data_IF_583272808065
#
_entry.id   IF_583272808065
#
_cell.length_a   1.000
_cell.length_b   1.000
_cell.length_c   1.000
_cell.angle_alpha   90.00
_cell.angle_beta   90.00
_cell.angle_gamma   90.00
#
_symmetry.space_group_name_H-M   'P 1'
#
loop_
_entity.id
_entity.type
_entity.pdbx_description
1 polymer ?
#
# COMPACT_ATOMS: atom_id res chain seq x y z
N UNK A 1 -8.07 -1.67 -15.08
CA UNK A 1 -8.16 -2.72 -13.77
C UNK A 1 -8.83 -2.85 -12.66
N UNK A 2 -8.77 -2.79 -11.97
CA UNK A 2 -9.38 -3.09 -10.56
C UNK A 2 -9.12 -3.77 -9.42
N UNK A 3 -8.61 -2.60 -8.71
CA UNK A 3 -7.95 -3.05 -7.59
C UNK A 3 -8.86 -3.63 -6.68
N UNK A 4 -8.56 -4.72 -5.76
CA UNK A 4 -9.77 -4.86 -4.70
C UNK A 4 -8.81 -5.05 -3.08
N UNK A 5 -9.35 -5.28 -2.55
CA UNK A 5 -9.27 -4.74 -1.01
C UNK A 5 -10.36 -5.51 -0.30
N UNK A 6 -9.96 -6.28 0.29
CA UNK A 6 -10.59 -7.64 1.14
C UNK A 6 -11.57 -8.02 0.01
N UNK A 7 -11.80 -8.25 -1.51
CA UNK A 7 -12.72 -8.88 -2.34
C UNK A 7 -13.77 -7.81 -2.68
N UNK A 8 -13.46 -6.41 -2.22
CA UNK A 8 -14.21 -5.01 -2.21
C UNK A 8 -13.49 -4.45 -3.47
N UNK A 9 -14.22 -3.96 -4.70
CA UNK A 9 -13.74 -2.96 -5.25
C UNK A 9 -13.09 -1.74 -4.56
N UNK A 10 -11.49 -1.17 -4.54
CA UNK A 10 -11.13 0.11 -3.70
C UNK A 10 -10.75 1.38 -4.88
N UNK A 11 -10.28 0.91 -6.38
CA UNK A 11 -10.15 1.16 -7.03
C UNK A 11 -9.57 1.19 -8.50
N UNK A 12 -9.89 2.01 -9.00
CA UNK A 12 -9.14 1.35 -10.52
C UNK A 12 -7.65 1.95 -11.32
N UNK A 13 -7.12 1.07 -11.65
CA UNK A 13 -5.81 1.22 -12.36
C UNK A 13 -6.10 1.23 -13.96
N UNK A 14 -5.63 2.92 -14.19
CA UNK A 14 -6.15 3.55 -15.68
C UNK A 14 -5.25 2.95 -16.69
N UNK A 15 -3.95 2.77 -16.24
CA UNK A 15 -2.76 2.66 -17.33
C UNK A 15 -1.92 1.83 -16.60
N UNK A 16 -1.35 1.27 -17.23
CA UNK A 16 0.20 0.08 -16.20
C UNK A 16 1.38 -0.25 -17.35
N UNK A 17 2.26 -0.28 -16.98
CA UNK A 17 3.94 -1.00 -17.36
C UNK A 17 3.76 -2.24 -16.74
N UNK A 18 4.37 -2.85 -17.36
CA UNK A 18 4.93 -4.47 -16.87
C UNK A 18 6.59 -4.72 -17.50
N UNK A 19 7.11 -5.06 -15.94
CA UNK A 19 8.52 -5.00 -15.76
C UNK A 19 8.70 -6.57 -15.03
N UNK A 20 8.63 -7.37 -15.53
CA UNK A 20 8.51 -8.92 -14.72
C UNK A 20 10.01 -9.23 -13.90
N UNK A 21 9.29 -9.17 -12.38
CA UNK A 21 7.81 -9.51 -12.02
C UNK A 21 7.31 -8.73 -11.35
N UNK A 22 7.44 -7.30 -11.27
CA UNK A 22 6.91 -5.99 -11.21
C UNK A 22 5.64 -5.39 -12.51
N UNK A 23 5.21 -5.31 -11.68
CA UNK A 23 3.52 -4.07 -12.77
C UNK A 23 3.65 -2.68 -11.94
N UNK A 24 3.72 -1.54 -12.40
CA UNK A 24 3.56 -0.38 -12.04
C UNK A 24 2.31 0.22 -12.97
N UNK A 25 1.65 0.97 -12.00
CA UNK A 25 0.22 1.99 -12.86
C UNK A 25 -0.35 3.07 -12.01
N UNK A 26 -0.74 3.86 -12.94
CA UNK A 26 -1.24 4.58 -12.29
C UNK A 26 -3.03 4.50 -11.67
N UNK A 27 -3.33 4.90 -10.10
CA UNK A 27 -4.31 4.12 -9.39
C UNK A 27 -5.20 5.45 -9.01
N UNK A 28 -6.71 5.13 -9.17
CA UNK A 28 -7.35 6.49 -8.74
C UNK A 28 -8.26 5.40 -7.76
N UNK A 29 -8.21 5.84 -6.53
CA UNK A 29 -9.43 5.20 -5.45
C UNK A 29 -10.41 5.44 -5.54
N UNK A 30 -11.45 4.76 -5.04
CA UNK A 30 -12.99 4.88 -5.05
C UNK A 30 -13.40 6.28 -3.85
N UNK A 31 -12.41 5.86 -2.69
CA UNK A 31 -12.44 6.97 -1.54
C UNK A 31 -11.09 7.84 -1.68
N UNK A 32 -10.68 9.02 -1.73
CA UNK A 32 -9.77 9.84 -1.32
C UNK A 32 -9.17 9.38 -0.16
N UNK A 33 -9.75 9.47 1.05
CA UNK A 33 -9.31 9.92 2.23
C UNK A 33 -8.55 8.10 2.32
N UNK A 34 -9.53 7.12 1.66
CA UNK A 34 -8.03 5.80 2.03
C UNK A 34 -6.86 6.26 1.05
N UNK A 35 -7.06 6.51 -0.16
CA UNK A 35 -6.06 7.05 -1.14
C UNK A 35 -4.65 7.90 -0.27
N UNK A 36 -5.04 8.48 0.44
CA UNK A 36 -4.29 9.19 1.36
C UNK A 36 -3.43 8.03 2.14
N UNK A 37 -4.43 7.25 2.73
CA UNK A 37 -3.82 6.81 4.14
C UNK A 37 -2.55 5.80 3.39
N UNK A 38 -3.20 5.22 2.33
CA UNK A 38 -2.51 4.28 1.73
C UNK A 38 -0.96 4.78 0.92
N UNK A 39 -0.93 5.76 0.25
CA UNK A 39 0.17 6.74 0.27
C UNK A 39 1.29 7.04 1.35
N UNK A 40 0.65 7.36 2.21
CA UNK A 40 0.75 7.51 3.63
C UNK A 40 1.55 6.74 4.25
N UNK A 41 0.87 5.21 4.18
CA UNK A 41 1.56 4.08 4.01
C UNK A 41 2.88 3.33 3.49
N UNK A 42 3.23 3.75 2.59
CA UNK A 42 4.10 3.92 1.06
C UNK A 42 4.77 4.63 1.77
N UNK A 43 5.22 5.85 2.41
CA UNK A 43 5.96 6.53 2.56
C UNK A 43 6.67 6.47 3.98
N UNK A 44 5.74 5.33 4.94
CA UNK A 44 6.21 4.72 6.03
C UNK A 44 6.86 3.97 5.63
N UNK A 45 6.58 3.32 4.91
CA UNK A 45 7.74 1.61 4.44
C UNK A 45 8.85 2.30 3.79
N UNK A 46 9.25 3.24 2.72
CA UNK A 46 10.16 3.97 2.73
C UNK A 46 11.03 4.74 3.65
N UNK A 47 10.31 5.54 4.84
CA UNK A 47 10.95 5.41 6.10
C UNK A 47 11.93 4.43 6.46
N UNK A 48 11.22 3.64 7.36
CA UNK A 48 11.49 2.54 7.93
C UNK A 48 12.69 1.55 7.34
N UNK A 49 12.99 1.67 6.03
CA UNK A 49 14.39 1.08 5.75
C UNK A 49 15.32 2.28 6.05
N UNK A 50 14.96 3.10 6.18
CA UNK A 50 16.32 3.99 6.87
C UNK A 50 16.42 3.98 8.42
N UNK A 51 15.96 3.16 8.92
CA UNK A 51 15.95 3.32 10.66
C UNK A 51 17.18 2.38 10.54
N UNK A 52 17.76 2.89 12.16
CA UNK A 52 19.29 2.27 12.84
C UNK A 52 18.20 0.69 13.22
N UNK A 53 18.81 -0.52 12.87
CA UNK A 53 18.71 -1.76 13.52
C UNK A 53 18.61 -1.66 14.66
N UNK A 54 19.66 -1.28 15.22
CA UNK A 54 20.52 -1.56 16.47
C UNK A 54 20.11 -0.32 17.76
N UNK A 55 18.84 0.08 17.75
CA UNK A 55 18.57 1.23 19.15
C UNK A 55 17.58 0.27 19.75
N UNK A 56 17.69 0.97 20.96
CA UNK A 56 16.65 0.43 21.79
C UNK A 56 15.02 0.38 21.73
N UNK A 57 14.27 -0.51 21.88
CA UNK A 57 12.86 -1.15 21.69
C UNK A 57 12.28 0.16 21.94
N UNK A 58 12.32 0.88 23.42
CA UNK A 58 11.84 1.49 23.43
C UNK A 58 11.65 3.07 22.46
N UNK A 59 12.86 3.80 22.09
CA UNK A 59 13.40 4.51 21.21
C UNK A 59 12.47 4.14 20.18
N UNK A 60 12.65 2.79 19.75
CA UNK A 60 11.81 2.36 18.15
C UNK A 60 10.78 2.62 18.30
N UNK A 61 10.15 2.35 19.24
CA UNK A 61 8.42 2.45 19.86
C UNK A 61 7.69 3.79 19.68
N UNK A 62 9.00 4.46 20.41
CA UNK A 62 8.42 6.02 20.26
C UNK A 62 8.96 6.19 19.11
N UNK A 63 9.25 6.06 18.28
CA UNK A 63 9.93 6.85 16.96
C UNK A 63 8.67 6.34 15.86
N UNK A 64 8.16 5.10 16.08
CA UNK A 64 7.02 4.80 15.30
C UNK A 64 5.90 4.80 15.40
N UNK A 65 5.48 5.10 17.12
CA UNK A 65 4.43 6.22 17.23
C UNK A 65 4.17 7.38 16.59
N UNK A 66 5.35 8.12 16.29
CA UNK A 66 5.95 9.57 16.05
C UNK A 66 5.55 9.69 14.77
N UNK A 67 5.76 8.67 14.01
CA UNK A 67 5.75 8.71 12.50
C UNK A 67 4.00 8.54 11.79
N UNK A 68 3.67 7.24 12.12
CA UNK A 68 2.51 6.99 12.26
C UNK A 68 1.53 8.66 12.75
N UNK A 69 1.45 9.21 13.91
CA UNK A 69 0.88 10.27 14.04
C UNK A 69 1.37 11.56 12.73
N UNK A 70 2.92 11.47 12.45
CA UNK A 70 2.94 12.54 11.53
C UNK A 70 2.02 12.14 10.70
N UNK A 71 2.13 11.57 9.97
CA UNK A 71 1.64 10.49 8.54
C UNK A 71 -0.33 10.83 8.77
N UNK A 72 -0.96 10.82 9.51
CA UNK A 72 -2.29 11.00 10.45
C UNK A 72 -2.36 9.46 10.11
N UNK A 73 -2.02 8.40 10.37
CA UNK A 73 -2.34 7.33 10.16
C UNK A 73 -2.43 6.34 11.87
N UNK A 74 -3.37 6.04 12.23
CA UNK A 74 -2.88 4.82 13.54
C UNK A 74 -2.48 3.60 13.18
N UNK A 75 -2.13 2.53 14.14
CA UNK A 75 -1.74 1.45 13.96
C UNK A 75 -2.70 0.58 13.55
N UNK A 76 -4.01 0.70 13.77
CA UNK A 76 -4.90 -0.39 13.10
C UNK A 76 -4.93 -0.01 11.32
N UNK A 77 -4.64 1.14 10.92
CA UNK A 77 -4.76 1.68 9.58
C UNK A 77 -3.77 0.58 8.94
N UNK A 78 -2.19 1.02 9.48
CA UNK A 78 -1.15 0.21 9.07
C UNK A 78 -2.01 -1.65 9.10
N UNK A 79 -2.48 -1.90 10.31
CA UNK A 79 -2.39 -3.47 10.30
C UNK A 79 -3.65 -3.54 9.03
N UNK A 80 -4.49 -2.77 8.98
CA UNK A 80 -6.03 -3.43 8.47
C UNK A 80 -4.82 -3.78 6.64
N UNK A 81 -4.02 -2.48 6.54
CA UNK A 81 -3.64 -2.59 4.89
C UNK A 81 -2.99 -3.84 4.73
N UNK A 82 -1.82 -4.09 6.12
CA UNK A 82 -1.16 -5.19 5.93
C UNK A 82 -1.98 -6.54 5.68
N UNK A 83 -2.91 -6.48 6.48
CA UNK A 83 -3.64 -8.31 6.71
C UNK A 83 -4.52 -8.61 6.16
N UNK A 84 -5.07 -7.31 4.69
CA UNK A 84 -6.00 -7.29 3.89
C UNK A 84 -5.50 -8.23 2.77
N UNK A 85 -6.76 -9.27 1.91
CA UNK A 85 -6.48 -9.70 0.78
C UNK A 85 -6.75 -8.79 -0.08
N UNK A 86 -5.28 -8.82 -1.35
CA UNK A 86 -4.90 -7.71 -2.82
C UNK A 86 -5.12 -8.54 -3.87
N UNK A 87 -6.35 -7.86 -4.47
CA UNK A 87 -6.34 -8.79 -5.38
C UNK A 87 -6.69 -7.65 -6.86
N UNK A 88 -6.23 -8.27 -8.02
CA UNK A 88 -6.29 -7.63 -9.42
C UNK A 88 -7.81 -8.13 -10.23
N UNK A 89 -8.19 -7.58 -10.54
CA UNK A 89 -9.80 -7.80 -11.62
C UNK A 89 -9.00 -6.93 -12.98
N UNK A 90 -8.58 -8.08 -14.23
CA UNK A 90 -8.06 -7.28 -15.20
C UNK A 90 -8.97 -6.95 -16.20
N UNK A 91 -8.83 -6.62 -17.01
CA UNK A 91 -9.70 -6.57 -18.73
C UNK A 91 -10.85 -7.49 -19.01
N UNK A 92 -10.52 -8.93 -18.61
CA UNK A 92 -11.31 -9.89 -19.47
C UNK A 92 -12.28 -10.45 -17.87
N UNK A 93 -11.75 -9.50 -17.02
CA UNK A 93 -12.69 -10.45 -15.45
C UNK A 93 -11.96 -11.47 -14.79
N UNK A 94 -10.85 -11.73 -14.83
CA UNK A 94 -10.15 -12.82 -14.30
C UNK A 94 -9.37 -11.90 -12.94
N UNK A 95 -9.39 -12.26 -11.94
CA UNK A 95 -8.93 -12.49 -10.75
C UNK A 95 -7.48 -12.55 -10.62
N UNK A 96 -6.81 -11.63 -10.07
CA UNK A 96 -5.41 -12.16 -9.91
C UNK A 96 -4.90 -11.51 -8.49
N UNK A 97 -4.70 -13.06 -7.02
CA UNK A 97 -4.29 -12.86 -6.21
C UNK A 97 -3.05 -12.09 -5.95
N UNK A 98 -3.01 -10.79 -5.14
CA UNK A 98 -1.41 -10.31 -4.95
C UNK A 98 -0.58 -10.98 -3.64
N UNK A 99 0.48 -11.69 -4.12
CA UNK A 99 1.12 -12.19 -3.24
C UNK A 99 1.77 -11.35 -1.69
N UNK A 100 1.87 -10.11 -1.63
CA UNK A 100 2.16 -9.36 -0.89
C UNK A 100 1.32 -7.82 -1.12
N UNK A 101 0.90 -7.05 -0.07
CA UNK A 101 0.40 -5.84 -0.37
C UNK A 101 0.82 -4.86 -1.45
N UNK A 102 0.09 -4.14 -2.45
CA UNK A 102 0.54 -3.39 -3.68
C UNK A 102 1.23 -2.13 -2.73
N UNK A 103 2.12 -1.28 -3.30
CA UNK A 103 3.18 0.04 -2.80
C UNK A 103 2.49 0.91 -3.61
N UNK A 104 2.25 1.79 -2.69
CA UNK A 104 1.21 3.46 -3.11
C UNK A 104 2.20 4.11 -3.27
N UNK A 105 2.60 4.63 -3.90
CA UNK A 105 3.57 6.49 -4.00
C UNK A 105 2.78 7.27 -5.11
N UNK A 106 2.32 8.42 -4.47
CA UNK A 106 1.35 9.60 -4.76
C UNK A 106 0.06 9.08 -5.92
N UNK A 107 0.35 8.97 -6.94
CA UNK A 107 -0.74 8.77 -7.81
C UNK A 107 -0.57 7.25 -8.43
N UNK A 108 0.41 6.55 -8.27
CA UNK A 108 0.65 4.74 -8.90
C UNK A 108 1.09 3.76 -7.55
N UNK A 109 0.82 2.78 -8.26
CA UNK A 109 0.56 1.38 -7.25
C UNK A 109 1.69 0.85 -8.29
N UNK A 110 2.33 -0.14 -7.48
CA UNK A 110 3.01 -1.16 -8.03
C UNK A 110 2.90 -2.35 -7.23
N UNK A 111 2.87 -3.18 -7.97
CA UNK A 111 2.84 -4.93 -7.35
C UNK A 111 3.27 -6.02 -8.16
N UNK A 112 3.67 -6.90 -7.27
CA UNK A 112 4.24 -7.80 -8.13
C UNK A 112 3.29 -8.95 -9.07
N UNK A 113 3.19 -9.20 -9.95
CA UNK A 113 2.37 -9.83 -11.31
C UNK A 113 2.73 -11.31 -10.96
#
# INVERSE_FOLDING_TARGET
MILLWNDQPCGQILSYGYETPWASGRFEATDQALQQAWIAIGELSADVEDWPDDEPLEAAEMRWQATLARLGLSQADFDAFHAAAWAIVDGEGRHHELPAPPLFEAIFVTWRW
#
